data_IF_866467015193
#
_entry.id   IF_866467015193
#
_cell.length_a   1.000
_cell.length_b   1.000
_cell.length_c   1.000
_cell.angle_alpha   90.00
_cell.angle_beta   90.00
_cell.angle_gamma   90.00
#
_symmetry.space_group_name_H-M   'P 1'
#
loop_
_entity.id
_entity.type
_entity.pdbx_description
1 polymer ?
#
# COMPACT_ATOMS: atom_id res chain seq x y z
N UNK A 1 -13.93 40.54 0.71
CA UNK A 1 -15.54 40.88 1.75
C UNK A 1 -16.64 40.25 0.71
N UNK A 2 -18.05 39.71 1.89
CA UNK A 2 -18.79 39.00 0.72
C UNK A 2 -18.88 37.28 0.56
N UNK A 3 -19.25 36.24 0.91
CA UNK A 3 -21.04 35.97 1.72
C UNK A 3 -21.03 34.76 1.58
N UNK A 4 -20.98 33.58 2.34
CA UNK A 4 -21.69 33.73 3.75
C UNK A 4 -23.02 33.04 3.95
N UNK A 5 -24.07 32.31 2.94
CA UNK A 5 -25.10 32.03 2.93
C UNK A 5 -25.04 30.74 2.11
N UNK A 6 -24.96 29.06 2.49
CA UNK A 6 -25.59 28.36 1.75
C UNK A 6 -25.81 26.81 2.64
N UNK A 7 -27.23 26.76 3.18
CA UNK A 7 -27.13 25.99 4.36
C UNK A 7 -26.75 24.77 4.59
N UNK A 8 -26.37 24.47 6.06
CA UNK A 8 -26.07 23.23 6.77
C UNK A 8 -27.37 22.49 6.63
N UNK A 9 -28.29 22.48 5.52
CA UNK A 9 -29.13 21.34 5.32
C UNK A 9 -28.89 20.68 4.80
N UNK A 10 -27.64 20.83 3.41
CA UNK A 10 -27.14 20.39 2.13
C UNK A 10 -26.10 19.12 3.19
N UNK A 11 -25.56 19.86 4.01
CA UNK A 11 -24.64 18.77 4.89
C UNK A 11 -25.21 17.77 5.66
N UNK A 12 -25.99 17.66 6.32
CA UNK A 12 -27.29 16.57 6.35
C UNK A 12 -27.80 15.60 5.65
N UNK A 13 -27.78 16.21 4.60
CA UNK A 13 -28.70 15.31 3.21
C UNK A 13 -27.45 14.16 2.94
N UNK A 14 -25.81 15.07 2.83
CA UNK A 14 -25.24 14.37 2.17
C UNK A 14 -24.44 13.30 3.30
N UNK A 15 -24.93 13.38 4.60
CA UNK A 15 -24.16 12.69 5.34
C UNK A 15 -25.18 11.31 5.43
N UNK A 16 -26.92 11.74 5.67
CA UNK A 16 -27.49 10.53 5.32
C UNK A 16 -27.54 9.99 4.26
N UNK A 17 -27.02 10.34 2.93
CA UNK A 17 -26.75 9.33 2.04
C UNK A 17 -25.37 8.09 1.87
N UNK A 18 -24.49 9.33 2.73
CA UNK A 18 -23.16 8.40 2.83
C UNK A 18 -23.25 7.20 3.99
N UNK A 19 -24.26 7.64 4.86
CA UNK A 19 -24.68 6.55 6.14
C UNK A 19 -25.53 5.51 5.39
N UNK A 20 -26.23 5.77 4.29
CA UNK A 20 -27.18 4.75 3.61
C UNK A 20 -26.26 3.96 2.86
N UNK A 21 -25.65 4.34 2.01
CA UNK A 21 -24.83 3.61 1.25
C UNK A 21 -23.27 2.95 2.06
N UNK A 22 -22.82 3.53 2.93
CA UNK A 22 -21.92 2.37 3.88
C UNK A 22 -22.89 1.17 4.86
N UNK A 23 -24.71 1.32 4.85
CA UNK A 23 -25.51 0.56 5.91
C UNK A 23 -25.36 -0.93 4.72
N UNK A 24 -25.75 -0.27 3.33
CA UNK A 24 -26.02 -1.12 2.37
C UNK A 24 -24.85 -2.44 1.64
N UNK A 25 -23.46 -1.58 1.83
CA UNK A 25 -22.70 -2.46 1.94
C UNK A 25 -21.75 -2.71 2.91
N UNK A 26 -21.96 -2.99 4.01
CA UNK A 26 -21.10 -3.17 5.12
C UNK A 26 -22.79 -3.46 6.38
N UNK A 27 -22.98 -4.84 6.33
CA UNK A 27 -24.34 -4.86 7.11
C UNK A 27 -23.93 -4.84 8.58
N UNK A 28 -22.63 -5.35 8.94
CA UNK A 28 -22.12 -5.94 10.13
C UNK A 28 -21.75 -4.35 10.89
N UNK A 29 -21.68 -3.08 10.54
CA UNK A 29 -21.24 -2.14 11.26
C UNK A 29 -22.65 -1.36 11.77
N UNK A 30 -22.58 -1.62 13.29
CA UNK A 30 -23.92 -1.32 13.83
C UNK A 30 -23.33 0.11 15.11
N UNK A 31 -22.31 0.48 14.51
CA UNK A 31 -22.34 2.02 15.58
C UNK A 31 -20.14 2.55 14.59
N UNK A 32 -21.02 3.51 14.20
CA UNK A 32 -19.61 4.28 13.66
C UNK A 32 -19.82 5.84 14.32
N UNK A 33 -19.21 6.44 14.91
CA UNK A 33 -19.77 8.36 15.13
C UNK A 33 -18.36 9.34 14.58
N UNK A 34 -19.43 9.57 13.24
CA UNK A 34 -18.26 10.57 12.48
C UNK A 34 -18.66 12.30 13.12
N UNK A 35 -17.34 12.86 13.21
CA UNK A 35 -17.19 13.89 13.75
C UNK A 35 -16.98 14.41 12.08
N UNK A 36 -17.17 15.83 11.44
CA UNK A 36 -16.69 16.32 10.26
C UNK A 36 -16.42 17.84 10.68
N UNK A 37 -15.04 18.04 10.06
CA UNK A 37 -14.64 19.64 10.70
C UNK A 37 -14.19 20.21 9.41
N UNK A 38 -14.71 21.34 9.18
CA UNK A 38 -14.60 22.35 7.76
C UNK A 38 -13.12 21.80 7.01
N UNK A 39 -13.54 22.01 6.11
CA UNK A 39 -11.87 22.19 4.92
C UNK A 39 -11.66 23.46 4.63
N UNK A 40 -10.26 23.79 5.01
CA UNK A 40 -9.39 24.31 4.78
C UNK A 40 -8.15 24.29 3.95
N UNK A 41 -8.77 24.50 2.11
CA UNK A 41 -7.69 24.35 1.06
C UNK A 41 -6.42 22.55 1.24
N UNK A 42 -7.13 22.55 0.29
CA UNK A 42 -6.30 21.18 -0.26
C UNK A 42 -4.49 20.99 -0.31
N UNK A 43 -4.17 20.40 0.34
CA UNK A 43 -2.79 19.54 0.42
C UNK A 43 -3.03 18.49 0.25
N UNK A 44 -1.91 17.24 0.17
CA UNK A 44 -1.78 16.01 -1.18
C UNK A 44 -2.36 14.90 0.84
N UNK A 45 -3.03 14.62 1.10
CA UNK A 45 -3.34 13.43 1.57
C UNK A 45 -2.18 12.51 2.06
N UNK A 46 -1.28 13.15 2.48
CA UNK A 46 -0.41 12.21 3.43
C UNK A 46 -1.11 11.31 4.41
N UNK A 47 -1.52 10.61 3.98
CA UNK A 47 -2.26 9.86 5.57
C UNK A 47 -1.38 9.43 6.76
N UNK A 48 -1.27 10.23 7.54
CA UNK A 48 -0.21 10.60 8.62
C UNK A 48 -0.36 9.30 9.96
N UNK A 49 -0.95 8.42 9.30
CA UNK A 49 0.05 7.32 10.45
C UNK A 49 1.27 7.71 10.80
N UNK A 50 1.79 7.98 12.35
CA UNK A 50 2.62 8.05 12.91
C UNK A 50 4.05 6.89 12.58
N UNK A 51 3.72 6.73 11.83
CA UNK A 51 4.75 6.02 11.48
C UNK A 51 6.28 6.34 11.28
N UNK A 52 7.43 5.88 11.92
CA UNK A 52 8.67 6.43 11.72
C UNK A 52 9.29 5.67 10.92
N UNK A 53 10.14 7.24 10.21
CA UNK A 53 10.41 7.05 8.74
C UNK A 53 11.57 6.35 8.02
N UNK A 54 11.46 5.17 8.56
CA UNK A 54 12.13 3.55 8.04
C UNK A 54 11.96 2.78 7.00
N UNK A 55 10.99 3.08 6.24
CA UNK A 55 10.64 2.81 5.18
C UNK A 55 11.41 2.89 4.07
N UNK A 56 11.84 2.60 2.81
CA UNK A 56 12.94 2.89 1.70
C UNK A 56 11.31 3.51 0.82
N UNK A 57 11.49 4.24 -0.47
CA UNK A 57 10.72 4.51 -1.22
C UNK A 57 10.53 3.58 -1.99
N UNK A 58 9.04 3.15 -2.45
CA UNK A 58 8.13 2.53 -3.48
C UNK A 58 8.91 2.43 -4.84
N UNK A 59 9.18 1.04 -5.01
CA UNK A 59 9.55 0.57 -6.19
C UNK A 59 8.02 0.71 -7.40
N UNK A 60 8.40 1.39 -8.40
CA UNK A 60 7.42 1.20 -9.88
C UNK A 60 7.67 0.14 -10.33
N UNK A 61 6.23 -0.96 -10.02
CA UNK A 61 6.44 -2.23 -11.28
C UNK A 61 5.83 -1.66 -12.50
N UNK A 62 6.70 -2.24 -13.59
CA UNK A 62 5.81 -1.90 -14.54
C UNK A 62 6.71 -3.24 -16.14
N UNK A 63 5.57 -3.54 -16.24
CA UNK A 63 6.02 -5.07 -17.19
C UNK A 63 4.50 -5.81 -17.58
N UNK A 64 4.97 -6.30 -18.62
CA UNK A 64 3.95 -7.46 -19.27
C UNK A 64 3.16 -7.56 -18.45
N UNK A 65 3.46 -8.76 -17.75
CA UNK A 65 2.82 -9.59 -16.18
C UNK A 65 2.32 -8.79 -15.55
N UNK A 66 2.55 -7.73 -14.90
CA UNK A 66 2.04 -6.48 -13.97
C UNK A 66 2.80 -4.64 -13.97
N UNK A 67 1.64 -4.39 -13.34
CA UNK A 67 2.04 -2.59 -13.43
C UNK A 67 1.58 -2.64 -11.55
N UNK A 68 1.93 -2.03 -10.90
CA UNK A 68 1.73 -1.36 -9.86
C UNK A 68 3.05 -0.84 -9.19
N UNK A 69 3.36 -0.87 -7.63
CA UNK A 69 4.14 -0.49 -6.67
C UNK A 69 4.67 -1.85 -6.16
N UNK A 70 5.93 -2.05 -5.47
CA UNK A 70 6.66 -2.54 -4.34
C UNK A 70 6.75 -1.73 -3.30
N UNK A 71 6.17 -1.94 -2.41
CA UNK A 71 6.81 -1.07 -0.95
C UNK A 71 7.31 -2.16 0.16
N UNK A 72 7.53 -1.74 1.33
CA UNK A 72 7.23 -2.63 2.62
C UNK A 72 6.62 -1.82 3.52
N UNK A 73 6.02 -2.14 4.03
CA UNK A 73 4.30 -1.82 4.77
C UNK A 73 4.22 -2.81 6.25
N UNK A 74 4.63 -1.34 7.42
CA UNK A 74 3.98 -2.22 8.24
C UNK A 74 2.59 -2.78 8.79
N UNK A 75 2.74 -3.94 9.04
CA UNK A 75 1.76 -5.10 9.67
C UNK A 75 1.78 -5.29 11.14
N UNK A 76 0.16 -5.66 11.59
CA UNK A 76 0.38 -6.13 12.96
C UNK A 76 1.60 -7.00 13.37
N UNK A 77 2.11 -8.39 12.36
CA UNK A 77 3.08 -8.81 12.37
C UNK A 77 4.47 -8.16 12.33
N UNK A 78 4.55 -6.98 12.15
CA UNK A 78 6.06 -6.84 11.87
C UNK A 78 5.75 -5.93 10.44
N UNK A 79 7.11 -5.93 9.63
CA UNK A 79 7.25 -5.29 8.37
C UNK A 79 7.14 -6.24 7.30
N UNK A 80 6.07 -5.69 6.03
CA UNK A 80 6.14 -6.64 4.92
C UNK A 80 6.21 -6.05 3.90
N UNK A 81 7.21 -6.87 2.59
CA UNK A 81 6.94 -6.66 1.13
C UNK A 81 5.72 -6.73 0.50
N UNK A 82 5.28 -5.66 0.03
CA UNK A 82 3.48 -5.78 -0.20
C UNK A 82 3.66 -5.37 -1.90
N UNK A 83 3.57 -5.70 -2.85
CA UNK A 83 2.92 -5.86 -4.55
C UNK A 83 1.71 -5.20 -4.35
N UNK A 84 1.07 -3.75 -4.58
CA UNK A 84 0.05 -3.25 -5.22
C UNK A 84 0.05 -3.26 -5.99
N UNK A 85 -1.32 -4.00 -7.09
CA UNK A 85 -1.45 -4.76 -8.49
C UNK A 85 -2.71 -3.82 -8.95
N UNK A 86 -2.40 -2.81 -9.93
CA UNK A 86 -3.34 -1.99 -10.96
C UNK A 86 -3.75 -3.06 -12.29
N UNK A 87 -2.62 -3.93 -12.45
CA UNK A 87 -2.99 -4.67 -13.74
C UNK A 87 -1.82 -5.81 -13.35
N UNK A 88 -2.51 -7.16 -14.02
CA UNK A 88 -1.55 -8.33 -13.99
C UNK A 88 -2.11 -9.40 -14.48
N UNK A 89 -1.30 -10.69 -15.71
CA UNK A 89 -1.51 -11.79 -15.93
C UNK A 89 -2.13 -12.39 -15.50
N UNK A 90 -3.26 -13.62 -15.97
CA UNK A 90 -3.65 -14.33 -14.50
C UNK A 90 -2.69 -15.61 -14.12
N UNK A 91 -2.94 -15.90 -13.32
CA UNK A 91 -1.92 -16.86 -12.43
C UNK A 91 -0.13 -16.37 -12.39
N UNK A 92 -0.20 -14.77 -12.17
CA UNK A 92 0.64 -14.24 -11.71
C UNK A 92 1.56 -14.53 -10.53
N UNK A 93 2.36 -14.84 -10.43
CA UNK A 93 3.60 -15.44 -9.16
C UNK A 93 4.55 -14.24 -9.13
N UNK A 94 4.66 -13.83 -7.67
CA UNK A 94 5.68 -12.49 -7.19
C UNK A 94 6.87 -13.08 -6.29
N UNK A 95 8.15 -13.13 -6.74
CA UNK A 95 9.70 -13.39 -5.81
C UNK A 95 9.71 -12.28 -5.98
N UNK A 96 10.46 -11.50 -4.44
CA UNK A 96 11.97 -10.63 -4.11
C UNK A 96 12.73 -11.76 -3.88
N UNK A 97 13.86 -11.51 -4.62
CA UNK A 97 15.44 -12.18 -4.28
C UNK A 97 15.96 -10.92 -3.61
N UNK A 98 16.87 -10.50 -2.85
CA UNK A 98 17.28 -9.60 -2.40
C UNK A 98 18.85 -9.98 -2.21
N UNK A 99 19.83 -8.82 -2.64
CA UNK A 99 20.75 -9.39 -2.66
C UNK A 99 21.78 -9.32 -1.29
N UNK A 100 22.34 -10.19 -0.45
CA UNK A 100 22.99 -9.73 0.79
C UNK A 100 24.66 -10.40 0.58
N UNK A 101 25.22 -10.26 1.63
CA UNK A 101 26.71 -10.92 1.70
C UNK A 101 26.92 -12.22 1.30
N UNK A 102 26.60 -12.39 0.10
CA UNK A 102 26.83 -14.09 -0.47
C UNK A 102 26.34 -14.67 -0.47
N UNK A 103 24.80 -14.70 -0.21
CA UNK A 103 23.52 -15.37 0.07
C UNK A 103 22.62 -14.14 -0.40
N UNK A 104 21.05 -14.84 -1.31
CA UNK A 104 19.85 -14.34 -1.76
C UNK A 104 19.21 -14.76 -0.90
N UNK A 105 18.57 -13.65 -0.31
CA UNK A 105 17.05 -13.67 0.82
C UNK A 105 15.85 -13.68 -0.54
N UNK A 106 14.94 -14.63 -0.12
CA UNK A 106 14.21 -14.83 -0.92
C UNK A 106 12.78 -14.86 -0.12
N UNK A 107 12.10 -13.41 -0.87
CA UNK A 107 10.59 -13.65 -0.31
C UNK A 107 9.65 -14.08 -1.34
N UNK A 108 8.75 -14.71 -1.17
CA UNK A 108 8.19 -15.09 -1.95
C UNK A 108 6.39 -14.37 -1.35
N UNK A 109 5.80 -13.67 -2.48
CA UNK A 109 5.15 -13.17 -2.50
C UNK A 109 3.23 -13.65 -2.54
N UNK A 110 2.70 -14.06 -1.25
CA UNK A 110 1.39 -14.60 -1.28
C UNK A 110 -0.34 -13.56 -1.60
N UNK A 111 -0.87 -14.16 -1.88
CA UNK A 111 -2.19 -13.81 -2.18
C UNK A 111 -2.69 -12.87 -0.46
N UNK A 112 -3.09 -11.19 -0.62
CA UNK A 112 -3.16 -10.51 0.81
C UNK A 112 -4.33 -11.74 0.86
N UNK A 113 -4.89 -11.49 2.29
CA UNK A 113 -6.35 -12.15 2.28
C UNK A 113 -7.09 -11.08 2.83
N UNK A 114 -6.52 -9.71 3.10
CA UNK A 114 -7.27 -8.47 3.13
C UNK A 114 -7.76 -7.74 2.03
N UNK A 115 -6.47 -7.78 0.99
CA UNK A 115 -6.50 -7.31 -0.28
C UNK A 115 -6.48 -7.89 -1.59
N UNK A 116 -7.64 -8.47 -2.68
CA UNK A 116 -7.78 -9.38 -3.63
C UNK A 116 -6.14 -8.27 -4.45
N UNK A 117 -5.84 -6.74 -4.53
CA UNK A 117 -5.03 -6.22 -5.42
C UNK A 117 -4.04 -6.60 -4.93
N UNK A 118 -3.29 -7.00 -3.81
CA UNK A 118 -2.17 -7.23 -3.03
C UNK A 118 -1.44 -8.55 -3.14
N UNK A 119 -0.27 -8.13 -3.34
CA UNK A 119 0.15 -9.51 -2.74
C UNK A 119 1.66 -9.22 -1.78
N UNK A 120 1.72 -10.14 -0.55
CA UNK A 120 2.40 -10.04 0.58
C UNK A 120 3.54 -10.82 1.05
N UNK A 121 4.71 -10.77 1.42
CA UNK A 121 5.57 -11.97 1.99
C UNK A 121 4.75 -11.98 3.19
N UNK A 122 5.67 -13.30 3.67
CA UNK A 122 4.87 -13.84 5.12
C UNK A 122 5.87 -13.43 5.76
N UNK A 123 7.33 -13.01 5.45
CA UNK A 123 8.00 -12.58 6.49
C UNK A 123 8.83 -11.55 6.43
N UNK A 124 9.26 -10.38 7.07
CA UNK A 124 9.98 -9.50 6.92
C UNK A 124 11.26 -9.06 6.29
N UNK A 125 11.46 -8.42 4.97
CA UNK A 125 12.35 -8.19 4.71
C UNK A 125 13.77 -8.08 5.95
N UNK A 126 14.98 -8.59 5.84
CA UNK A 126 16.12 -8.73 6.89
C UNK A 126 16.36 -7.41 6.90
N UNK A 127 16.57 -6.56 7.62
CA UNK A 127 17.49 -5.41 8.11
C UNK A 127 18.88 -5.53 7.83
N UNK A 128 19.65 -4.65 7.11
CA UNK A 128 19.30 -2.83 6.94
C UNK A 128 18.24 -2.55 5.86
N UNK A 129 17.22 -2.22 5.15
CA UNK A 129 16.44 -1.54 4.12
C UNK A 129 16.50 -1.21 2.85
N UNK A 130 18.23 -0.79 3.08
CA UNK A 130 19.23 -0.59 2.33
C UNK A 130 19.39 -1.76 1.08
N UNK A 131 19.11 -2.10 0.24
CA UNK A 131 19.67 -2.96 -0.55
C UNK A 131 19.34 -3.25 -1.72
N UNK A 132 20.34 -4.01 -3.15
CA UNK A 132 20.06 -4.45 -4.17
C UNK A 132 18.91 -5.25 -4.15
N UNK A 133 18.02 -5.56 -5.26
CA UNK A 133 16.73 -6.59 -5.30
C UNK A 133 16.94 -6.86 -6.80
N UNK A 134 16.42 -7.76 -7.05
CA UNK A 134 15.50 -7.94 -8.17
C UNK A 134 13.63 -8.92 -7.79
N UNK A 135 12.71 -8.07 -8.42
CA UNK A 135 11.49 -8.97 -8.49
C UNK A 135 11.21 -9.61 -9.53
N UNK A 136 10.91 -10.74 -9.10
CA UNK A 136 10.65 -11.92 -10.09
C UNK A 136 9.12 -12.09 -10.66
N UNK A 137 8.57 -11.32 -11.13
CA UNK A 137 7.00 -12.14 -11.99
C UNK A 137 7.34 -13.20 -12.95
N UNK A 138 6.14 -14.41 -12.51
CA UNK A 138 6.36 -15.51 -13.25
C UNK A 138 4.22 -15.53 -13.82
N UNK A 139 4.61 -16.00 -15.48
CA UNK A 139 2.99 -16.39 -15.01
C UNK A 139 3.23 -17.47 -16.28
N UNK A 140 3.02 -18.88 -15.53
CA UNK A 140 3.19 -20.08 -16.93
C UNK A 140 4.84 -19.70 -17.32
N UNK A 141 4.62 -20.09 -18.17
CA UNK A 141 5.69 -19.98 -19.27
C UNK A 141 6.65 -18.27 -19.34
N UNK A 142 6.10 -17.52 -18.99
CA UNK A 142 6.55 -16.09 -18.88
C UNK A 142 7.66 -15.63 -17.62
N UNK A 143 8.14 -14.75 -17.84
CA UNK A 143 9.28 -14.52 -16.69
C UNK A 143 9.60 -13.45 -16.99
N UNK A 144 9.44 -12.30 -16.14
CA UNK A 144 10.02 -10.92 -16.20
C UNK A 144 10.92 -10.84 -14.75
N UNK A 145 12.04 -9.94 -14.98
CA UNK A 145 13.23 -9.94 -13.66
C UNK A 145 13.26 -8.35 -13.96
N UNK A 146 12.80 -8.03 -12.84
CA UNK A 146 12.68 -6.39 -12.59
C UNK A 146 14.00 -5.66 -11.35
N UNK A 147 14.82 -5.69 -11.50
CA UNK A 147 15.73 -4.94 -10.98
C UNK A 147 15.15 -3.57 -10.12
N UNK A 148 15.67 -3.87 -9.14
CA UNK A 148 15.43 -2.40 -8.17
C UNK A 148 16.15 -1.87 -6.93
N UNK A 149 16.46 -0.98 -6.43
CA UNK A 149 17.43 -0.69 -5.05
C UNK A 149 16.13 -0.03 -4.26
N UNK A 150 16.50 -0.58 -3.00
CA UNK A 150 15.96 0.49 -2.01
C UNK A 150 16.58 1.27 -1.10
N UNK A 151 16.49 1.97 -0.87
CA UNK A 151 17.38 3.35 -0.41
C UNK A 151 16.93 3.65 1.46
N UNK A 152 17.40 3.49 2.38
CA UNK A 152 16.65 3.95 3.81
C UNK A 152 16.95 5.35 3.61
N UNK A 153 16.31 6.31 4.29
CA UNK A 153 16.25 7.85 4.28
C UNK A 153 17.53 8.23 5.79
N UNK A 154 18.40 9.07 4.87
CA UNK A 154 19.09 9.50 5.66
C UNK A 154 18.62 10.07 7.22
N UNK A 155 19.67 9.51 8.13
CA UNK A 155 19.20 10.29 9.39
C UNK A 155 18.65 9.25 10.78
N UNK A 156 18.49 8.05 10.10
CA UNK A 156 17.81 6.43 11.04
C UNK A 156 18.41 5.28 11.45
N UNK A 157 19.88 5.77 11.95
CA UNK A 157 20.38 4.57 12.98
C UNK A 157 20.08 5.14 13.95
N UNK A 158 19.61 3.93 14.56
CA UNK A 158 19.60 3.29 16.02
C UNK A 158 20.49 4.24 16.92
#
# INVERSE_FOLDING_TARGET
>A
SVSGDKPVADAKVIVATLRNELHAHLPALGRATIQIAEAAAEAPTSHRGQGHHHAPAAFTVSSRLATGFLEIVDTPEGERMRLSISKHAKGLEAVVEIARDGVVERLPLLPSPADHHALISNVAPAEPHEFDAVLKLMAGVEVDDLPFRMEEPEGHHH
#
